data_IF_604514134784
#
_entry.id   IF_604514134784
#
_cell.length_a   1.000
_cell.length_b   1.000
_cell.length_c   1.000
_cell.angle_alpha   90.00
_cell.angle_beta   90.00
_cell.angle_gamma   90.00
#
_symmetry.space_group_name_H-M   'P 1'
#
loop_
_entity.id
_entity.type
_entity.pdbx_description
1 polymer ?
#
# COMPACT_ATOMS: atom_id res chain seq x y z
N UNK A 1 -6.23 -20.80 10.23
CA UNK A 1 -7.48 -20.02 9.78
C UNK A 1 -6.45 -19.08 8.79
N UNK A 2 -6.75 -18.34 7.56
CA UNK A 2 -5.87 -17.63 6.38
C UNK A 2 -6.76 -16.07 7.28
N UNK A 3 -5.97 -15.49 7.95
CA UNK A 3 -6.14 -13.84 7.96
C UNK A 3 -5.93 -12.82 7.34
N UNK A 4 -5.28 -13.76 5.63
CA UNK A 4 -5.17 -12.43 4.65
C UNK A 4 -6.49 -12.46 4.22
N UNK A 5 -6.61 -10.68 3.91
CA UNK A 5 -8.21 -10.70 3.54
C UNK A 5 -7.90 -9.86 1.69
N UNK A 6 -6.55 -9.40 1.51
CA UNK A 6 -6.63 -8.40 0.21
C UNK A 6 -5.38 -7.80 0.43
N UNK A 7 -4.79 -6.90 -0.88
CA UNK A 7 -3.51 -5.61 -0.71
C UNK A 7 -3.76 -5.16 -1.92
N UNK A 8 -2.92 -3.96 -1.98
CA UNK A 8 -3.28 -2.77 -2.46
C UNK A 8 -1.97 -2.55 -2.92
N UNK A 9 -1.55 -3.07 -4.60
CA UNK A 9 -0.24 -2.31 -4.98
C UNK A 9 -0.14 -1.27 -5.78
N UNK A 10 0.91 -1.01 -6.28
CA UNK A 10 1.47 0.20 -7.13
C UNK A 10 1.04 1.01 -6.40
N UNK A 11 1.30 1.22 -5.11
CA UNK A 11 1.24 2.49 -4.50
C UNK A 11 1.83 3.13 -3.88
N UNK A 12 2.48 4.86 -4.03
CA UNK A 12 3.48 5.66 -3.95
C UNK A 12 3.35 6.28 -2.70
N UNK A 13 4.41 5.89 -1.48
CA UNK A 13 4.32 7.09 -0.34
C UNK A 13 4.50 8.71 -1.24
N UNK A 14 3.80 8.79 -0.06
CA UNK A 14 4.23 10.71 -0.37
C UNK A 14 4.80 11.17 -0.57
N UNK A 15 5.43 11.10 0.88
CA UNK A 15 6.87 11.54 1.07
C UNK A 15 8.37 10.84 -0.07
N UNK A 16 7.90 10.27 -0.74
CA UNK A 16 8.84 9.82 -2.20
C UNK A 16 8.45 10.36 -3.61
N UNK A 17 7.20 11.19 -3.30
CA UNK A 17 6.73 12.23 -4.44
C UNK A 17 7.68 13.06 -4.58
N UNK A 18 8.06 13.03 -6.28
CA UNK A 18 9.40 13.99 -6.73
C UNK A 18 10.53 13.32 -6.64
N UNK A 19 10.64 11.90 -5.93
CA UNK A 19 11.93 11.62 -6.53
C UNK A 19 11.89 10.02 -7.25
N UNK A 20 13.35 10.10 -7.03
CA UNK A 20 13.49 8.62 -8.13
C UNK A 20 12.60 7.58 -7.29
N UNK A 21 11.68 6.69 -7.99
CA UNK A 21 10.77 5.76 -7.24
C UNK A 21 11.95 4.81 -7.74
N UNK A 22 12.71 3.97 -7.35
CA UNK A 22 13.09 2.36 -6.89
C UNK A 22 11.87 1.31 -6.92
N UNK A 23 10.66 1.47 -5.77
CA UNK A 23 10.36 0.95 -5.33
C UNK A 23 9.33 1.33 -5.57
N UNK A 24 7.54 0.67 -5.66
CA UNK A 24 6.59 0.92 -4.99
C UNK A 24 6.32 0.38 -3.43
N UNK A 25 4.56 0.27 -2.87
CA UNK A 25 4.58 0.00 -1.85
C UNK A 25 3.15 -1.13 -2.06
N UNK A 26 3.33 -2.02 -1.88
CA UNK A 26 2.05 -3.05 -1.43
C UNK A 26 1.67 -3.02 -0.14
N UNK A 27 0.04 -3.13 -0.03
CA UNK A 27 -0.27 -2.91 1.25
C UNK A 27 -0.85 -4.04 1.77
N UNK A 28 -0.21 -5.30 2.37
CA UNK A 28 -0.98 -6.11 2.20
C UNK A 28 -1.79 -6.15 3.85
N UNK A 29 -3.44 -6.40 3.69
CA UNK A 29 -4.11 -6.87 4.36
C UNK A 29 -4.31 -8.07 5.45
N UNK A 30 -4.45 -8.11 6.65
CA UNK A 30 -4.25 -9.24 7.44
C UNK A 30 -5.18 -9.00 8.47
N UNK A 31 -6.07 -10.14 9.19
CA UNK A 31 -7.31 -9.52 10.17
C UNK A 31 -6.59 -8.88 11.62
N UNK A 32 -4.96 -8.91 11.89
CA UNK A 32 -4.55 -8.55 13.08
C UNK A 32 -3.78 -7.16 12.68
N UNK A 33 -3.38 -6.88 11.63
CA UNK A 33 -2.99 -5.97 10.75
C UNK A 33 -2.85 -5.10 9.50
N UNK A 34 -1.88 -4.67 9.02
CA UNK A 34 -1.20 -4.06 7.56
C UNK A 34 -0.06 -4.35 7.48
N UNK A 35 0.75 -4.71 6.38
CA UNK A 35 2.25 -4.77 5.95
C UNK A 35 2.07 -4.18 4.56
N UNK A 36 3.52 -3.36 5.02
CA UNK A 36 3.80 -2.31 3.71
C UNK A 36 4.73 -3.03 3.73
N UNK A 37 4.75 -3.48 2.22
CA UNK A 37 5.92 -4.10 1.24
C UNK A 37 6.27 -2.89 1.18
N UNK A 38 7.97 -2.94 0.41
CA UNK A 38 8.61 -1.97 -0.64
C UNK A 38 8.56 -3.43 -1.75
N UNK A 39 8.20 -3.19 -2.96
CA UNK A 39 8.03 -3.78 -4.03
C UNK A 39 9.00 -2.83 -5.37
N UNK A 40 10.50 -3.87 -5.57
CA UNK A 40 10.92 -3.24 -6.38
C UNK A 40 10.08 -2.80 -7.75
N UNK A 41 10.30 -1.26 -8.43
CA UNK A 41 9.72 -1.24 -9.97
C UNK A 41 10.37 -1.70 -11.12
N UNK A 42 10.26 -2.68 -11.42
CA UNK A 42 11.24 -3.35 -12.25
C UNK A 42 10.30 -3.11 -13.64
N UNK A 43 10.47 -1.65 -14.53
CA UNK A 43 10.22 -1.78 -15.47
C UNK A 43 10.55 -2.10 -16.70
N UNK A 44 9.40 -2.97 -17.31
CA UNK A 44 9.48 -3.62 -18.79
C UNK A 44 9.29 -2.27 -19.66
N UNK A 45 10.76 -1.27 -20.17
CA UNK A 45 10.37 -0.13 -20.99
C UNK A 45 9.75 -0.17 -22.75
N UNK A 46 9.18 -1.37 -22.64
CA UNK A 46 7.81 -1.46 -23.92
C UNK A 46 6.22 -1.25 -23.09
N UNK A 47 6.21 -1.66 -21.77
CA UNK A 47 4.57 -1.48 -21.03
C UNK A 47 4.31 -0.43 -20.61
N UNK A 48 3.79 0.66 -20.54
CA UNK A 48 3.02 1.58 -20.17
C UNK A 48 2.74 1.35 -18.48
N UNK A 49 3.47 1.90 -18.03
CA UNK A 49 3.33 2.01 -16.23
C UNK A 49 2.09 2.98 -16.66
N UNK A 50 1.19 2.52 -15.50
CA UNK A 50 0.08 3.32 -15.03
C UNK A 50 0.23 4.54 -15.12
N UNK A 51 -0.63 4.80 -15.58
CA UNK A 51 -0.56 6.77 -15.85
C UNK A 51 -0.14 7.67 -15.08
N UNK A 52 -0.69 7.08 -13.71
CA UNK A 52 -0.28 7.81 -11.55
C UNK A 52 1.31 6.96 -12.03
N UNK A 53 1.28 6.13 -12.21
CA UNK A 53 3.16 5.47 -12.04
C UNK A 53 3.76 6.52 -13.27
N UNK A 54 3.28 7.25 -14.13
CA UNK A 54 4.77 7.55 -15.22
C UNK A 54 4.09 9.21 -14.46
N UNK A 55 3.28 9.91 -14.17
CA UNK A 55 3.03 10.92 -13.38
C UNK A 55 3.82 11.34 -11.94
N UNK A 56 3.55 10.32 -11.37
CA UNK A 56 5.04 10.77 -10.32
C UNK A 56 5.96 10.64 -10.10
N UNK A 57 6.47 9.63 -11.31
CA UNK A 57 7.92 9.52 -12.03
C UNK A 57 8.75 10.51 -12.34
N UNK A 58 7.70 11.76 -12.46
CA UNK A 58 8.10 13.04 -13.53
C UNK A 58 8.72 12.44 -14.82
N UNK A 59 8.81 11.21 -15.31
CA UNK A 59 9.52 10.86 -16.86
C UNK A 59 10.47 10.11 -16.81
N UNK A 60 10.80 10.04 -15.53
CA UNK A 60 12.25 8.94 -15.43
C UNK A 60 12.33 7.50 -15.76
N UNK A 61 13.15 7.42 -16.84
CA UNK A 61 13.39 6.07 -17.45
C UNK A 61 14.22 4.84 -16.43
N UNK A 62 13.16 4.21 -16.18
CA UNK A 62 14.23 3.09 -15.20
C UNK A 62 14.52 2.25 -15.94
N UNK A 63 16.16 2.08 -16.43
CA UNK A 63 16.83 0.70 -16.51
C UNK A 63 16.50 -0.61 -15.45
N UNK A 64 15.58 -1.52 -15.95
CA UNK A 64 15.42 -2.81 -15.24
C UNK A 64 15.86 -3.84 -16.04
N UNK A 65 16.61 -4.72 -15.54
CA UNK A 65 16.66 -6.05 -15.68
C UNK A 65 15.58 -6.82 -15.47
N UNK A 66 15.06 -7.84 -16.58
CA UNK A 66 14.59 -8.88 -16.64
C UNK A 66 13.40 -9.31 -15.11
N UNK A 67 12.79 -8.89 -14.70
CA UNK A 67 11.57 -9.60 -13.98
C UNK A 67 10.22 -8.25 -14.64
N UNK A 68 9.27 -9.17 -15.22
CA UNK A 68 8.69 -8.86 -15.74
C UNK A 68 7.17 -8.10 -14.76
N UNK A 69 6.59 -7.21 -15.16
CA UNK A 69 5.55 -6.04 -14.19
C UNK A 69 5.18 -7.41 -13.82
N UNK A 70 4.47 -6.62 -12.25
CA UNK A 70 3.69 -7.93 -10.82
C UNK A 70 4.31 -8.63 -10.99
N UNK A 71 5.63 -9.47 -10.99
CA UNK A 71 6.03 -10.52 -10.81
C UNK A 71 6.04 -10.24 -8.96
N UNK A 72 6.68 -8.80 -8.34
CA UNK A 72 6.67 -8.45 -6.99
C UNK A 72 6.10 -8.84 -5.99
N UNK A 73 4.38 -8.09 -7.09
CA UNK A 73 3.22 -8.30 -5.78
C UNK A 73 2.44 -9.39 -6.05
N UNK A 74 2.71 -10.58 -7.24
CA UNK A 74 2.24 -11.37 -7.39
C UNK A 74 2.88 -12.21 -6.10
N UNK A 75 4.36 -12.17 -5.83
CA UNK A 75 4.83 -13.18 -4.69
C UNK A 75 4.53 -12.24 -3.32
N UNK A 76 4.48 -11.48 -2.93
CA UNK A 76 3.64 -10.86 -1.83
C UNK A 76 2.29 -11.38 -2.13
N UNK A 77 1.80 -11.64 -2.82
CA UNK A 77 0.07 -12.13 -2.68
C UNK A 77 0.04 -13.73 -2.17
N UNK A 78 1.31 -14.41 -2.89
CA UNK A 78 1.40 -15.96 -2.75
C UNK A 78 1.96 -16.35 -1.05
N UNK A 79 2.77 -15.22 -0.55
CA UNK A 79 3.16 -15.36 0.86
C UNK A 79 2.16 -14.95 1.38
N UNK A 80 1.44 -13.85 1.37
CA UNK A 80 0.54 -13.20 2.17
C UNK A 80 -0.69 -14.60 2.55
N UNK A 81 -0.81 -15.30 1.44
CA UNK A 81 -1.91 -16.04 1.51
C UNK A 81 -1.56 -17.38 2.08
N UNK A 82 0.03 -17.83 1.92
CA UNK A 82 0.50 -19.01 2.69
C UNK A 82 1.09 -18.51 4.88
N UNK A 83 0.55 -17.32 5.09
CA UNK A 83 0.86 -16.27 6.15
C UNK A 83 -0.32 -16.77 7.01
N UNK A 84 -0.06 -16.93 8.10
CA UNK A 84 -1.27 -17.38 9.40
C UNK A 84 -1.55 -15.72 9.45
N UNK A 85 -0.80 -14.53 9.23
CA UNK A 85 -0.83 -13.47 10.17
C UNK A 85 -0.20 -12.73 9.60
N UNK A 86 -0.24 -11.12 9.74
CA UNK A 86 0.68 -10.03 9.81
C UNK A 86 1.80 -10.31 10.03
N UNK A 87 2.02 -10.55 11.20
CA UNK A 87 3.41 -11.07 12.15
C UNK A 87 3.94 -12.00 11.63
N UNK A 88 3.60 -13.01 11.00
CA UNK A 88 4.32 -14.36 10.81
C UNK A 88 4.88 -13.82 9.32
N UNK A 89 4.02 -13.84 8.10
CA UNK A 89 4.19 -12.55 7.22
C UNK A 89 5.77 -11.70 7.44
N UNK A 90 5.19 -10.36 7.73
CA UNK A 90 6.63 -9.32 7.55
C UNK A 90 8.24 -9.74 8.33
N UNK A 91 8.24 -10.91 8.74
CA UNK A 91 9.78 -11.05 9.33
C UNK A 91 10.32 -11.67 7.95
N UNK A 92 9.43 -12.42 7.26
CA UNK A 92 10.28 -13.09 6.16
C UNK A 92 10.02 -12.27 4.71
N UNK A 93 9.56 -10.95 4.88
CA UNK A 93 9.47 -9.94 3.61
C UNK A 93 10.68 -8.98 4.13
N UNK A 94 11.70 -8.91 3.31
CA UNK A 94 12.82 -8.07 3.26
C UNK A 94 11.97 -6.91 3.29
N UNK A 95 12.30 -5.82 3.98
CA UNK A 95 11.76 -4.30 4.34
C UNK A 95 10.47 -4.03 4.41
N UNK A 96 9.58 -5.44 4.89
CA UNK A 96 8.45 -5.13 4.82
C UNK A 96 8.15 -4.51 6.80
N UNK A 97 7.71 -3.53 6.92
CA UNK A 97 6.49 -3.02 8.31
C UNK A 97 5.39 -3.40 8.14
N UNK A 98 5.13 -3.86 9.77
CA UNK A 98 4.14 -4.16 10.26
C UNK A 98 3.27 -3.00 10.92
N UNK A 99 2.01 -3.35 10.84
CA UNK A 99 1.31 -1.98 11.58
C UNK A 99 0.24 -2.54 12.20
N UNK A 100 0.96 -3.36 13.45
CA UNK A 100 -0.52 -3.66 14.10
C UNK A 100 -2.03 -3.12 14.16
N UNK A 101 -2.62 -3.94 14.27
CA UNK A 101 -4.40 -3.05 14.09
C UNK A 101 -4.55 -2.35 15.77
N UNK A 102 -3.81 -2.66 16.51
CA UNK A 102 -4.20 -2.72 17.96
C UNK A 102 -3.83 -0.90 18.02
N UNK A 103 -2.51 -0.37 17.23
CA UNK A 103 -1.64 1.14 16.80
C UNK A 103 -2.77 1.65 16.09
N UNK A 104 -3.66 1.17 15.07
CA UNK A 104 -4.34 1.95 14.12
C UNK A 104 -5.49 2.77 14.81
N UNK A 105 -5.15 4.31 14.18
CA UNK A 105 -6.23 4.81 14.71
C UNK A 105 -7.52 5.08 14.15
N UNK A 106 -7.09 5.23 12.56
CA UNK A 106 -7.51 5.29 11.75
C UNK A 106 -7.10 5.06 10.12
N UNK A 107 -7.96 4.93 9.35
CA UNK A 107 -7.38 5.02 7.78
C UNK A 107 -8.67 5.72 7.44
N UNK A 108 -8.12 6.72 6.00
CA UNK A 108 -8.97 7.07 5.71
C UNK A 108 -8.69 7.37 3.99
N UNK A 109 -9.92 7.28 2.99
CA UNK A 109 -9.37 7.53 1.38
C UNK A 109 -10.01 8.46 0.73
N UNK A 110 -8.99 9.43 0.41
CA UNK A 110 -9.61 10.46 -0.24
C UNK A 110 -9.31 10.85 -1.58
N UNK A 111 -9.74 11.76 -2.78
CA UNK A 111 -9.60 11.61 -3.82
C UNK A 111 -9.48 12.75 -4.19
N UNK A 112 -9.20 13.64 -3.78
CA UNK A 112 -8.70 15.31 -3.76
C UNK A 112 -8.27 15.94 -5.30
N UNK A 113 -8.01 14.84 -6.30
CA UNK A 113 -7.81 14.90 -7.56
C UNK A 113 -8.00 13.87 -8.61
N UNK A 114 -7.51 13.06 -9.34
CA UNK A 114 -7.55 11.77 -10.65
C UNK A 114 -6.73 10.59 -9.23
N UNK A 115 -6.18 11.02 -8.33
CA UNK A 115 -5.24 10.12 -7.51
C UNK A 115 -6.24 9.91 -6.30
N UNK A 116 -5.76 8.68 -6.21
CA UNK A 116 -6.66 8.26 -4.67
C UNK A 116 -5.30 8.28 -3.33
N UNK A 117 -6.05 8.95 -2.36
CA UNK A 117 -4.88 9.09 -1.10
C UNK A 117 -5.65 8.47 -0.10
N UNK A 118 -4.56 7.23 0.46
CA UNK A 118 -4.96 6.30 1.78
C UNK A 118 -3.80 7.03 2.60
N UNK A 119 -4.45 7.79 3.60
CA UNK A 119 -3.82 7.75 4.64
C UNK A 119 -3.77 7.03 6.18
N UNK A 120 -3.27 6.60 6.49
CA UNK A 120 -2.71 5.57 8.06
C UNK A 120 -1.91 6.33 8.49
N UNK A 121 -3.14 6.25 9.81
CA UNK A 121 -3.05 7.12 11.13
C UNK A 121 -2.74 6.34 12.28
N UNK A 122 -1.42 6.31 12.82
CA UNK A 122 -1.31 5.42 14.20
C UNK A 122 -0.84 6.09 15.43
N UNK A 123 -1.70 5.65 16.45
CA UNK A 123 -1.00 5.90 17.80
C UNK A 123 0.59 6.56 17.68
N UNK A 124 0.38 7.63 18.23
CA UNK A 124 2.04 8.78 18.68
C UNK A 124 2.09 8.85 20.40
N UNK A 125 3.41 8.99 20.27
CA UNK A 125 3.90 9.24 21.98
C UNK A 125 3.50 10.58 22.21
N UNK A 126 3.29 11.10 21.29
CA UNK A 126 2.57 12.95 21.11
C UNK A 126 0.94 12.93 20.32
N UNK A 127 0.04 12.29 21.77
CA UNK A 127 -1.54 12.37 20.88
C UNK A 127 -1.80 14.01 20.09
N UNK A 128 -1.22 14.68 20.71
CA UNK A 128 -1.56 15.56 19.40
C UNK A 128 -1.13 15.87 17.91
N UNK A 129 -0.36 14.86 17.96
CA UNK A 129 0.61 14.53 16.70
C UNK A 129 0.65 12.83 15.74
N UNK A 130 -1.02 12.44 16.03
CA UNK A 130 -0.47 11.73 15.20
C UNK A 130 0.27 10.94 13.96
N UNK A 131 1.22 9.75 14.15
CA UNK A 131 2.02 9.58 13.32
C UNK A 131 1.41 8.97 11.77
N UNK A 132 1.28 9.61 10.44
CA UNK A 132 0.62 9.65 9.60
C UNK A 132 1.55 9.11 8.26
N UNK A 133 0.72 8.26 7.97
CA UNK A 133 1.36 7.93 6.21
C UNK A 133 0.36 7.26 5.29
N UNK A 134 0.93 8.48 4.16
CA UNK A 134 -0.08 8.52 3.14
C UNK A 134 0.73 7.76 2.07
N UNK A 135 -0.43 7.16 0.90
CA UNK A 135 0.37 6.23 -0.11
C UNK A 135 -1.16 6.91 -1.20
N UNK A 136 -0.46 7.20 -2.63
CA UNK A 136 -1.15 7.48 -3.30
C UNK A 136 -1.18 6.45 -4.65
N UNK A 137 -2.65 6.31 -5.43
CA UNK A 137 -2.31 4.86 -5.92
C UNK A 137 -3.84 5.71 -6.74
N UNK A 138 -4.19 3.99 -7.91
CA UNK A 138 -5.68 3.94 -8.27
C UNK A 138 -6.40 2.90 -7.13
N UNK A 139 -7.14 3.95 -6.47
CA UNK A 139 -7.88 3.00 -5.53
C UNK A 139 -9.16 3.17 -5.49
N UNK A 140 -9.94 2.11 -5.87
CA UNK A 140 -11.71 2.31 -5.76
C UNK A 140 -12.21 2.33 -4.54
N UNK A 141 -13.06 2.76 -4.75
CA UNK A 141 -13.80 2.80 -3.41
C UNK A 141 -14.41 1.60 -2.38
N UNK A 142 -14.66 0.80 -3.53
CA UNK A 142 -15.32 0.10 -3.46
C UNK A 142 -14.75 -1.39 -2.97
N UNK A 143 -13.33 -1.81 -3.76
CA UNK A 143 -12.03 -2.36 -3.08
C UNK A 143 -11.34 -2.25 -2.07
N UNK A 144 -11.15 -0.83 -1.29
CA UNK A 144 -10.74 -0.36 -0.02
C UNK A 144 -11.55 -0.75 0.76
N UNK A 145 -13.23 -0.75 0.06
CA UNK A 145 -14.34 -0.77 1.77
C UNK A 145 -14.04 -2.51 2.03
N UNK A 146 -14.26 -3.27 0.91
CA UNK A 146 -14.51 -5.13 0.86
C UNK A 146 -13.18 -4.89 1.38
N UNK A 147 -12.33 -4.82 1.15
CA UNK A 147 -11.11 -5.35 1.85
C UNK A 147 -10.82 -4.76 3.26
N UNK A 148 -10.83 -3.43 3.55
CA UNK A 148 -10.18 -2.50 4.82
C UNK A 148 -11.70 -2.62 5.80
N UNK A 149 -12.96 -2.78 5.33
CA UNK A 149 -13.43 -2.13 6.25
C UNK A 149 -14.26 -3.79 7.46
N UNK A 150 -13.89 -4.70 7.04
CA UNK A 150 -13.89 -6.07 8.08
C UNK A 150 -12.99 -5.76 8.94
N UNK A 151 -11.69 -5.55 8.71
CA UNK A 151 -10.76 -6.03 9.59
C UNK A 151 -10.99 -4.33 10.81
N UNK A 152 -11.02 -3.09 10.10
CA UNK A 152 -10.80 -1.62 10.69
C UNK A 152 -12.23 -1.39 11.34
N UNK A 153 -13.47 -1.55 10.40
CA UNK A 153 -14.66 -1.32 11.04
C UNK A 153 -15.16 -0.27 10.75
N UNK A 154 -15.61 0.51 12.20
CA UNK A 154 -15.81 2.01 12.25
C UNK A 154 -14.14 3.03 12.18
N UNK A 155 -13.21 2.74 12.03
CA UNK A 155 -12.05 3.27 11.72
C UNK A 155 -11.97 3.53 10.54
N UNK A 156 -12.66 2.93 9.35
CA UNK A 156 -12.43 3.00 8.11
C UNK A 156 -13.21 4.30 7.50
N UNK A 157 -12.80 5.26 6.92
CA UNK A 157 -13.76 6.86 6.85
C UNK A 157 -13.32 6.74 4.97
N UNK A 158 -13.87 6.62 4.43
CA UNK A 158 -13.85 7.42 2.85
C UNK A 158 -14.69 8.63 2.89
N UNK A 159 -14.10 9.17 2.01
CA UNK A 159 -14.70 10.80 2.14
C UNK A 159 -14.10 11.23 0.82
N UNK A 160 -15.15 11.21 0.06
CA UNK A 160 -15.16 11.32 -1.77
C UNK A 160 -15.92 12.13 -1.87
N UNK A 161 -15.28 13.39 -2.54
CA UNK A 161 -16.67 14.69 -2.94
C UNK A 161 -17.25 13.59 -3.72
N UNK A 162 -18.69 14.16 -3.59
CA UNK A 162 -19.65 13.16 -4.83
C UNK A 162 -19.58 14.71 -6.05
#
# INVERSE_FOLDING_TARGET
MVSYRGQFDHLVREADRGRAIQNTRTIAVFDDGLVVCAVPVYGDPGKRDSAILGWLRGGVRTRGRNAGPGRGNEQVRTQAELADSGVTFAPTWRGAQLIPLAVIEKVVLTRPQQVSELAIYVQSADPARPDKSTYLGDLSPETVRGTLRPVLGDRLRIEIPR
#
